data_IF_289440621418
#
_entry.id   IF_289440621418
#
_cell.length_a   1.000
_cell.length_b   1.000
_cell.length_c   1.000
_cell.angle_alpha   90.00
_cell.angle_beta   90.00
_cell.angle_gamma   90.00
#
_symmetry.space_group_name_H-M   'P 1'
#
loop_
_entity.id
_entity.type
_entity.pdbx_description
1 polymer ?
#
# COMPACT_ATOMS: atom_id res chain seq x y z
N UNK A 1 -9.26 -16.98 -0.84
CA UNK A 1 -10.90 -17.24 -1.01
C UNK A 1 -11.10 -17.53 0.79
N UNK A 2 -11.22 -18.57 1.48
CA UNK A 2 -11.29 -19.30 2.67
C UNK A 2 -10.81 -18.19 3.62
N UNK A 3 -10.68 -17.29 3.90
CA UNK A 3 -10.06 -16.64 4.55
C UNK A 3 -11.14 -14.84 4.73
N UNK A 4 -11.61 -15.07 3.54
CA UNK A 4 -12.49 -13.90 3.01
C UNK A 4 -12.21 -12.72 2.38
N UNK A 5 -10.75 -13.05 2.01
CA UNK A 5 -10.08 -12.04 1.00
C UNK A 5 -10.82 -11.92 -0.29
N UNK A 6 -11.52 -10.94 -1.26
CA UNK A 6 -11.40 -11.14 -2.20
C UNK A 6 -10.92 -9.77 -3.03
N UNK A 7 -10.14 -8.88 -2.90
CA UNK A 7 -9.03 -8.50 -3.44
C UNK A 7 -7.44 -8.58 -3.39
N UNK A 8 -6.74 -8.71 -3.81
CA UNK A 8 -5.40 -8.81 -4.32
C UNK A 8 -4.50 -8.21 -5.00
N UNK A 9 -3.34 -7.77 -4.29
CA UNK A 9 -2.02 -6.95 -4.91
C UNK A 9 -1.07 -7.91 -5.57
N UNK A 10 -0.91 -7.37 -6.92
CA UNK A 10 0.24 -8.16 -7.38
C UNK A 10 1.32 -7.03 -7.93
N UNK A 11 3.13 -7.16 -7.61
CA UNK A 11 4.15 -6.49 -8.03
C UNK A 11 3.87 -6.81 -9.09
N UNK A 12 4.24 -5.76 -10.05
CA UNK A 12 4.54 -6.01 -11.62
C UNK A 12 5.76 -5.03 -11.91
N UNK A 13 6.10 -5.35 -13.63
CA UNK A 13 7.15 -4.22 -14.17
C UNK A 13 8.48 -4.50 -14.57
N UNK A 14 9.13 -5.84 -14.33
CA UNK A 14 10.34 -6.42 -14.70
C UNK A 14 9.98 -7.05 -15.66
N UNK A 15 9.21 -7.96 -16.47
CA UNK A 15 9.01 -8.57 -17.43
C UNK A 15 7.46 -8.34 -17.80
N UNK A 16 6.55 -8.17 -19.33
CA UNK A 16 5.15 -8.03 -19.54
C UNK A 16 4.73 -9.61 -19.56
N UNK A 17 5.52 -10.35 -20.18
CA UNK A 17 4.91 -11.55 -20.43
C UNK A 17 5.00 -12.57 -18.80
N UNK A 18 5.76 -12.70 -17.90
CA UNK A 18 5.56 -12.61 -16.58
C UNK A 18 4.35 -12.00 -16.39
N UNK A 19 4.07 -10.91 -15.80
CA UNK A 19 2.93 -10.10 -15.74
C UNK A 19 1.87 -10.60 -15.82
N UNK A 20 1.75 -10.75 -17.34
CA UNK A 20 0.33 -11.14 -18.08
C UNK A 20 -0.01 -12.66 -17.06
N UNK A 21 1.35 -13.76 -17.30
CA UNK A 21 1.17 -14.98 -16.94
C UNK A 21 0.54 -14.94 -15.14
N UNK A 22 0.77 -14.15 -14.60
CA UNK A 22 0.60 -14.45 -13.46
C UNK A 22 -0.48 -13.55 -12.82
N UNK A 23 -1.20 -12.43 -13.89
CA UNK A 23 -2.19 -11.34 -13.77
C UNK A 23 -3.29 -12.40 -13.78
N UNK A 24 -3.50 -13.82 -15.13
CA UNK A 24 -3.57 -14.80 -15.96
C UNK A 24 -4.18 -15.83 -14.96
N UNK A 25 -3.16 -16.17 -13.66
CA UNK A 25 -3.58 -17.01 -12.94
C UNK A 25 -3.99 -16.51 -11.91
N UNK A 26 -4.05 -15.00 -11.48
CA UNK A 26 -5.25 -14.93 -10.53
C UNK A 26 -6.49 -14.71 -10.66
N UNK A 27 -6.46 -13.99 -11.56
CA UNK A 27 -8.08 -13.79 -12.31
C UNK A 27 -8.75 -15.31 -12.78
N UNK A 28 -8.28 -15.96 -13.06
CA UNK A 28 -8.46 -17.31 -13.26
C UNK A 28 -9.20 -18.20 -11.84
N UNK A 29 -7.96 -17.70 -10.56
CA UNK A 29 -8.56 -18.07 -9.40
C UNK A 29 -9.49 -17.37 -8.67
N UNK A 30 -9.69 -16.43 -8.49
CA UNK A 30 -10.53 -15.68 -8.08
C UNK A 30 -11.77 -14.74 -8.96
N UNK A 31 -11.63 -15.53 -9.99
CA UNK A 31 -12.75 -15.23 -10.69
C UNK A 31 -13.22 -13.58 -11.06
N UNK A 32 -14.44 -13.07 -11.93
CA UNK A 32 -14.58 -12.20 -12.27
C UNK A 32 -14.50 -10.88 -11.45
N UNK A 33 -15.05 -11.22 -10.55
CA UNK A 33 -15.68 -10.55 -9.37
C UNK A 33 -14.50 -10.02 -8.15
N UNK A 34 -13.68 -10.80 -8.36
CA UNK A 34 -12.29 -10.52 -7.37
C UNK A 34 -11.88 -8.82 -7.74
N UNK A 35 -11.09 -8.78 -7.51
CA UNK A 35 -10.66 -7.33 -7.51
C UNK A 35 -8.96 -7.48 -7.70
N UNK A 36 -8.46 -7.30 -8.35
CA UNK A 36 -6.82 -7.58 -8.84
C UNK A 36 -6.03 -5.52 -8.74
N UNK A 37 -5.39 -5.55 -7.95
CA UNK A 37 -4.28 -4.29 -7.84
C UNK A 37 -2.98 -4.92 -8.54
N UNK A 38 -2.65 -4.01 -9.31
CA UNK A 38 -1.45 -3.79 -9.49
C UNK A 38 -0.24 -3.09 -8.96
N UNK A 39 1.09 -3.10 -8.43
CA UNK A 39 2.17 -2.19 -8.38
C UNK A 39 3.37 -2.36 -8.70
N UNK A 40 3.87 -1.01 -9.43
CA UNK A 40 5.12 -0.89 -10.38
C UNK A 40 6.56 -1.43 -9.52
N UNK A 41 6.29 -0.27 -8.03
CA UNK A 41 6.89 0.52 -7.54
C UNK A 41 7.83 1.60 -7.78
N UNK A 42 7.25 2.25 -8.63
CA UNK A 42 8.02 3.33 -9.48
C UNK A 42 8.78 3.34 -10.72
N UNK A 43 9.17 2.07 -11.35
CA UNK A 43 10.20 1.30 -11.88
C UNK A 43 10.42 2.12 -13.36
N UNK A 44 8.87 2.74 -14.27
CA UNK A 44 8.65 2.88 -15.30
C UNK A 44 8.83 4.50 -15.34
N UNK A 45 9.31 4.60 -16.50
CA UNK A 45 8.66 6.01 -17.08
C UNK A 45 7.26 6.09 -17.61
N UNK A 46 7.09 7.05 -18.04
CA UNK A 46 5.50 7.63 -17.98
C UNK A 46 5.02 6.60 -19.46
N UNK A 47 5.83 6.94 -20.69
CA UNK A 47 5.71 6.07 -22.03
C UNK A 47 4.94 4.91 -21.51
N UNK A 48 6.37 4.13 -20.62
CA UNK A 48 6.53 3.13 -20.24
C UNK A 48 4.72 2.56 -19.42
N UNK A 49 4.74 3.08 -18.60
CA UNK A 49 3.74 2.93 -17.89
C UNK A 49 2.03 2.43 -18.15
N UNK A 50 1.93 3.48 -19.19
CA UNK A 50 0.93 3.49 -20.33
C UNK A 50 0.59 2.57 -21.26
N UNK A 51 1.75 1.76 -22.07
CA UNK A 51 2.03 1.09 -22.44
C UNK A 51 1.77 -0.29 -21.79
N UNK A 52 2.58 -0.69 -20.57
CA UNK A 52 2.25 -1.71 -19.85
C UNK A 52 1.52 -2.06 -19.17
N UNK A 53 0.39 -0.76 -18.88
CA UNK A 53 -1.43 -1.31 -17.94
C UNK A 53 -1.76 -1.68 -19.62
N UNK A 54 -1.56 -0.74 -20.74
CA UNK A 54 -3.00 -1.25 -21.72
C UNK A 54 -2.36 -2.62 -22.47
N UNK A 55 -1.30 -3.66 -21.74
CA UNK A 55 -1.26 -4.83 -22.54
C UNK A 55 -1.86 -5.95 -21.06
N UNK A 56 -2.26 -5.12 -19.80
CA UNK A 56 -2.65 -5.50 -18.95
C UNK A 56 -4.28 -5.94 -18.83
N UNK A 57 -4.99 -4.67 -19.30
CA UNK A 57 -6.25 -4.08 -19.61
C UNK A 57 -6.90 -5.55 -19.55
N UNK A 58 -6.72 -7.10 -19.74
CA UNK A 58 -7.56 -7.84 -20.15
C UNK A 58 -8.54 -8.57 -19.13
N UNK A 59 -7.08 -8.23 -18.27
CA UNK A 59 -7.34 -8.81 -17.23
C UNK A 59 -8.14 -7.78 -15.94
N UNK A 60 -8.70 -7.06 -16.12
CA UNK A 60 -9.81 -6.22 -15.39
C UNK A 60 -8.92 -5.78 -13.79
N UNK A 61 -7.84 -5.04 -14.26
CA UNK A 61 -6.86 -4.77 -13.22
C UNK A 61 -7.74 -2.84 -12.82
N UNK A 62 -7.85 -2.83 -11.24
CA UNK A 62 -8.63 -2.06 -10.75
C UNK A 62 -7.68 -0.56 -10.73
N UNK A 63 -6.45 -0.92 -10.26
CA UNK A 63 -5.38 -0.04 -9.88
C UNK A 63 -4.24 -0.45 -10.38
N UNK A 64 -3.17 0.63 -10.66
CA UNK A 64 -1.65 0.71 -10.82
C UNK A 64 -1.45 1.78 -9.73
N UNK A 65 -0.60 0.80 -9.12
CA UNK A 65 0.12 1.76 -7.96
C UNK A 65 1.66 1.92 -8.04
N UNK A 66 2.05 3.58 -8.04
CA UNK A 66 3.24 3.86 -8.44
C UNK A 66 3.46 3.31 -9.54
N UNK A 67 3.10 4.41 -10.61
CA UNK A 67 3.80 3.57 -11.53
C UNK A 67 4.67 4.04 -12.41
N UNK A 68 5.10 5.54 -11.90
CA UNK A 68 6.52 5.98 -12.00
C UNK A 68 6.93 7.06 -10.59
N UNK A 69 7.79 7.44 -10.66
CA UNK A 69 8.77 8.19 -9.72
C UNK A 69 7.18 8.90 -8.74
N UNK A 70 7.38 8.77 -7.40
CA UNK A 70 7.05 9.34 -6.67
C UNK A 70 6.50 10.93 -6.42
N UNK A 71 7.47 12.04 -7.12
CA UNK A 71 7.79 13.20 -7.49
C UNK A 71 7.14 13.67 -8.61
N UNK A 72 7.03 12.72 -9.26
CA UNK A 72 6.57 13.14 -10.59
C UNK A 72 5.12 13.13 -10.85
N UNK A 73 4.52 14.44 -10.44
CA UNK A 73 2.83 14.55 -10.09
C UNK A 73 2.23 14.65 -11.62
N UNK A 74 3.11 15.12 -12.64
CA UNK A 74 3.00 15.50 -13.91
C UNK A 74 2.83 14.32 -14.93
N UNK A 75 3.90 13.22 -14.30
CA UNK A 75 3.56 11.55 -15.30
C UNK A 75 2.42 11.07 -14.74
N UNK A 76 2.19 10.97 -13.41
CA UNK A 76 0.93 10.71 -12.56
C UNK A 76 -0.18 10.99 -13.55
N UNK A 77 -0.38 12.21 -13.82
CA UNK A 77 -1.54 13.27 -14.44
C UNK A 77 -1.69 12.43 -16.16
N UNK A 78 -0.35 12.58 -16.72
CA UNK A 78 -0.58 11.92 -17.92
C UNK A 78 -0.84 10.79 -17.96
N UNK A 79 -0.57 10.14 -16.74
CA UNK A 79 -0.95 8.22 -16.80
C UNK A 79 -2.40 7.87 -16.65
N UNK A 80 -3.04 9.07 -15.63
CA UNK A 80 -4.12 9.08 -15.12
C UNK A 80 -5.16 9.06 -16.30
N UNK A 81 -4.52 10.29 -17.15
CA UNK A 81 -5.63 10.27 -18.17
C UNK A 81 -6.20 9.34 -19.34
N UNK A 82 -4.78 8.51 -19.38
CA UNK A 82 -4.92 7.54 -20.56
C UNK A 82 -5.20 6.68 -20.16
N UNK A 83 -5.49 6.38 -18.77
CA UNK A 83 -5.47 4.71 -18.01
C UNK A 83 -7.12 5.07 -17.60
N UNK A 84 -7.95 6.21 -17.16
CA UNK A 84 -9.12 5.94 -16.56
C UNK A 84 -10.09 5.63 -17.30
N UNK A 85 -9.75 5.74 -19.24
CA UNK A 85 -10.84 5.96 -19.91
C UNK A 85 -11.00 4.47 -20.29
N UNK A 86 -9.96 3.80 -19.37
CA UNK A 86 -9.63 1.97 -19.76
C UNK A 86 -10.34 1.04 -18.61
N UNK A 87 -10.23 2.23 -17.51
CA UNK A 87 -11.09 1.65 -16.21
C UNK A 87 -9.93 1.37 -15.39
N UNK A 88 -9.06 1.38 -15.70
CA UNK A 88 -7.64 1.64 -14.87
C UNK A 88 -7.48 2.98 -13.83
N UNK A 89 -7.11 2.46 -12.63
CA UNK A 89 -7.29 3.60 -11.76
C UNK A 89 -5.95 3.98 -11.34
N UNK A 90 -5.75 5.24 -11.04
CA UNK A 90 -4.11 5.41 -10.81
C UNK A 90 -4.06 5.60 -9.25
N UNK A 91 -3.01 5.10 -8.56
CA UNK A 91 -2.58 4.75 -7.25
C UNK A 91 -1.35 5.24 -6.72
N UNK A 92 -1.05 6.21 -6.04
CA UNK A 92 -0.05 6.42 -5.16
C UNK A 92 0.14 7.06 -3.48
N UNK A 93 1.26 7.07 -3.07
CA UNK A 93 1.34 7.50 -1.62
C UNK A 93 2.42 6.90 -0.79
N UNK A 94 2.72 6.10 -0.62
CA UNK A 94 3.39 5.60 0.13
C UNK A 94 4.99 5.91 0.12
N UNK A 95 5.61 6.58 -0.58
CA UNK A 95 6.88 7.35 -0.61
C UNK A 95 6.54 8.39 -1.09
N UNK A 96 5.24 9.36 -1.33
CA UNK A 96 4.73 10.74 -0.91
C UNK A 96 5.42 11.09 0.13
N UNK A 97 6.34 12.34 -0.18
CA UNK A 97 7.11 12.89 0.83
C UNK A 97 6.41 13.65 1.93
N UNK A 98 5.46 14.59 1.42
CA UNK A 98 4.73 15.26 2.59
C UNK A 98 3.37 15.79 2.09
N UNK A 99 2.37 16.27 2.54
CA UNK A 99 1.11 16.88 2.55
C UNK A 99 1.28 17.99 1.39
N UNK A 100 2.15 18.87 1.18
CA UNK A 100 2.37 19.46 0.08
C UNK A 100 2.11 18.86 -1.50
N UNK A 101 3.20 17.89 -1.41
CA UNK A 101 2.83 17.24 -2.79
C UNK A 101 1.57 16.00 -2.87
N UNK A 102 1.16 15.73 -1.67
CA UNK A 102 -0.33 14.84 -1.71
C UNK A 102 -1.47 16.27 -2.40
N UNK A 103 -1.39 17.06 -1.93
CA UNK A 103 -2.21 18.44 -1.87
C UNK A 103 -2.38 18.80 -4.29
N UNK A 104 -0.97 18.58 -4.42
CA UNK A 104 -0.46 19.09 -5.84
C UNK A 104 -1.59 17.87 -6.68
N UNK A 105 -0.90 16.32 -6.38
CA UNK A 105 -1.29 15.35 -6.94
C UNK A 105 -3.32 15.56 -6.88
N UNK A 106 -4.07 15.72 -5.79
CA UNK A 106 -5.28 15.95 -5.42
C UNK A 106 -5.63 17.03 -6.68
N UNK A 107 -5.32 18.44 -6.30
CA UNK A 107 -5.60 19.42 -7.04
C UNK A 107 -5.07 19.48 -8.62
N UNK A 108 -4.68 18.27 -9.00
CA UNK A 108 -4.19 17.94 -10.35
C UNK A 108 -5.04 16.74 -11.09
N UNK A 109 -5.84 16.58 -9.95
CA UNK A 109 -6.34 14.95 -10.35
C UNK A 109 -5.34 13.74 -11.06
N UNK A 110 -4.06 13.98 -10.78
CA UNK A 110 -3.35 12.94 -10.73
C UNK A 110 -3.16 11.49 -10.42
N UNK A 111 -4.17 11.56 -9.33
CA UNK A 111 -4.50 9.83 -8.89
C UNK A 111 -6.24 10.07 -8.68
N UNK A 112 -6.60 8.34 -8.31
CA UNK A 112 -7.66 8.08 -7.86
C UNK A 112 -7.62 7.68 -6.27
N UNK A 113 -6.69 7.12 -6.40
CA UNK A 113 -6.63 6.12 -4.95
C UNK A 113 -5.36 6.83 -3.87
N UNK A 114 -5.41 7.30 -3.01
CA UNK A 114 -4.54 7.82 -2.44
C UNK A 114 -3.75 7.14 -1.25
N UNK A 115 -2.64 6.87 -1.22
CA UNK A 115 -2.35 5.93 -0.13
C UNK A 115 -1.34 6.42 0.82
N UNK A 116 -1.44 7.64 1.68
CA UNK A 116 -0.86 7.78 2.83
C UNK A 116 0.02 6.65 3.49
N UNK A 117 1.47 6.94 3.88
CA UNK A 117 2.08 5.84 4.64
C UNK A 117 2.31 6.58 6.31
N UNK A 118 2.52 5.85 7.27
CA UNK A 118 2.55 6.50 8.52
C UNK A 118 3.46 6.18 9.01
N UNK A 119 4.78 6.01 8.21
CA UNK A 119 5.80 6.15 9.05
C UNK A 119 6.70 7.08 7.79
N UNK A 120 6.46 7.06 7.12
CA UNK A 120 6.87 7.91 5.54
C UNK A 120 6.26 9.72 6.34
N UNK A 121 5.20 9.92 6.31
CA UNK A 121 4.87 11.30 6.68
C UNK A 121 5.26 11.44 8.09
N UNK A 122 4.82 12.82 8.63
CA UNK A 122 4.89 13.32 9.90
C UNK A 122 4.09 12.97 11.10
N UNK A 123 4.08 11.74 11.19
CA UNK A 123 3.14 10.95 11.42
C UNK A 123 1.76 11.61 11.73
N UNK A 124 0.66 11.60 12.72
CA UNK A 124 -0.29 11.68 13.03
C UNK A 124 -1.23 12.85 12.60
N UNK A 125 -0.46 14.35 13.26
CA UNK A 125 -1.01 15.64 12.41
C UNK A 125 -0.57 15.41 10.65
N UNK A 126 -0.13 15.42 9.95
CA UNK A 126 0.50 15.49 8.72
C UNK A 126 -0.69 14.11 7.94
N UNK A 127 -0.58 12.93 8.62
CA UNK A 127 -1.64 11.81 8.04
C UNK A 127 -3.43 12.97 8.06
N UNK A 128 -3.38 12.86 9.11
CA UNK A 128 -4.69 13.49 9.05
C UNK A 128 -4.95 14.85 8.44
N UNK A 129 -4.26 15.58 8.44
CA UNK A 129 -4.10 16.55 7.07
C UNK A 129 -4.46 15.64 5.46
N UNK A 130 -3.77 14.64 5.38
CA UNK A 130 -3.75 14.05 4.27
C UNK A 130 -4.96 13.77 3.85
N UNK A 131 -5.96 12.79 5.00
CA UNK A 131 -7.12 12.42 5.02
C UNK A 131 -8.44 13.43 4.78
N UNK A 132 -8.10 14.75 5.40
CA UNK A 132 -8.75 15.83 5.20
C UNK A 132 -8.95 16.25 3.53
N UNK A 133 -7.43 16.63 3.19
CA UNK A 133 -7.81 17.14 2.17
C UNK A 133 -8.28 15.88 0.82
N UNK A 134 -8.17 14.49 1.46
CA UNK A 134 -8.27 13.76 0.23
C UNK A 134 -9.91 13.24 0.10
N UNK A 135 -10.74 13.87 1.57
CA UNK A 135 -12.26 14.39 1.44
C UNK A 135 -12.52 15.64 0.96
N UNK A 136 -11.94 16.46 0.89
CA UNK A 136 -12.34 17.45 0.08
C UNK A 136 -12.18 17.29 -1.09
N UNK A 137 -11.30 17.01 -1.79
CA UNK A 137 -10.86 16.25 -3.43
C UNK A 137 -11.72 15.46 -3.45
N UNK A 138 -12.83 14.66 -3.19
CA UNK A 138 -13.41 13.51 -2.69
C UNK A 138 -12.90 11.77 -3.43
N UNK A 139 -11.86 11.88 -3.04
CA UNK A 139 -11.07 10.82 -3.34
C UNK A 139 -10.78 9.58 -2.15
N UNK A 140 -10.80 8.38 -2.61
CA UNK A 140 -10.76 7.37 -1.54
C UNK A 140 -9.00 7.39 -0.98
N UNK A 141 -9.28 7.02 -0.09
CA UNK A 141 -7.78 6.67 0.97
C UNK A 141 -7.48 5.17 1.41
N UNK A 142 -6.58 4.89 0.44
CA UNK A 142 -6.15 3.02 0.97
C UNK A 142 -5.11 3.08 1.49
N UNK A 143 -4.85 3.21 2.81
CA UNK A 143 -3.73 3.23 4.00
C UNK A 143 -2.53 2.57 3.29
N UNK A 144 -1.26 2.92 3.05
CA UNK A 144 -0.06 1.56 2.44
C UNK A 144 0.35 0.86 3.89
N UNK A 145 0.24 -0.34 4.12
CA UNK A 145 1.03 -1.14 5.11
C UNK A 145 1.75 -1.96 4.74
N UNK A 146 1.89 -3.28 5.30
CA UNK A 146 3.07 -3.67 4.86
C UNK A 146 3.99 -3.50 5.69
N UNK A 147 5.35 -3.93 5.22
CA UNK A 147 6.80 -4.20 6.55
C UNK A 147 6.52 -4.65 7.74
N UNK A 148 7.36 -3.56 8.84
CA UNK A 148 7.50 -4.01 9.96
C UNK A 148 6.42 -2.73 10.46
N UNK A 149 5.30 -3.02 11.25
CA UNK A 149 4.35 -2.41 11.90
C UNK A 149 3.68 -1.33 11.51
N UNK A 150 3.79 -1.30 9.96
CA UNK A 150 2.72 -0.38 9.25
C UNK A 150 1.24 -0.99 9.57
N UNK A 151 1.06 -2.44 9.33
CA UNK A 151 -0.77 -2.73 9.80
C UNK A 151 -1.45 -1.87 10.92
N UNK A 152 -0.04 -2.70 12.15
CA UNK A 152 -0.26 -2.11 13.49
C UNK A 152 -0.73 -0.23 13.88
N UNK A 153 -0.01 0.82 12.89
CA UNK A 153 -0.25 1.65 12.96
C UNK A 153 -1.08 2.29 11.68
N UNK A 154 -1.30 1.63 11.08
CA UNK A 154 -2.37 2.12 9.46
C UNK A 154 -3.59 1.79 9.50
N UNK A 155 -4.16 0.65 10.78
CA UNK A 155 -5.41 0.71 10.91
C UNK A 155 -5.97 1.48 11.73
N UNK A 156 -5.14 2.14 12.85
CA UNK A 156 -5.95 3.35 13.53
C UNK A 156 -6.07 4.60 12.52
N UNK A 157 -5.58 5.01 11.49
CA UNK A 157 -6.36 5.94 10.68
C UNK A 157 -7.20 5.66 9.76
N UNK A 158 -7.11 4.15 9.23
CA UNK A 158 -8.55 3.78 8.47
C UNK A 158 -9.88 3.55 9.00
N UNK A 159 -9.64 3.73 10.53
CA UNK A 159 -10.74 3.66 11.85
C UNK A 159 -11.05 5.11 11.81
N UNK A 160 -10.20 6.14 12.01
CA UNK A 160 -10.63 7.41 12.05
C UNK A 160 -11.10 8.42 10.62
N UNK A 161 -10.36 7.92 9.54
CA UNK A 161 -11.03 7.86 8.48
C UNK A 161 -12.77 7.72 8.41
N UNK A 162 -12.94 6.27 8.65
CA UNK A 162 -14.26 6.19 8.13
C UNK A 162 -14.92 6.55 9.35
N UNK A 163 -15.02 6.61 10.71
CA UNK A 163 -15.49 7.58 11.81
C UNK A 163 -15.83 8.60 11.76
N UNK A 164 -14.89 9.89 11.40
CA UNK A 164 -15.00 10.79 11.73
C UNK A 164 -14.88 11.72 10.36
N UNK A 165 -14.33 11.31 9.02
CA UNK A 165 -13.65 11.98 8.26
C UNK A 165 -14.30 11.19 6.68
N UNK A 166 -14.51 10.25 6.26
CA UNK A 166 -14.77 10.04 5.23
C UNK A 166 -16.41 9.02 5.37
N UNK A 167 -16.66 8.87 6.05
CA UNK A 167 -17.93 8.27 6.58
C UNK A 167 -18.46 6.91 5.59
N UNK A 168 -17.66 6.93 4.62
CA UNK A 168 -17.69 5.86 3.79
C UNK A 168 -16.35 4.79 3.46
N UNK A 169 -16.92 3.47 3.19
CA UNK A 169 -16.30 2.20 2.76
C UNK A 169 -16.11 1.81 1.33
N UNK A 170 -16.98 2.59 0.36
CA UNK A 170 -16.61 2.50 -1.28
C UNK A 170 -15.18 2.69 -1.34
N UNK A 171 -14.88 2.10 -2.25
CA UNK A 171 -13.23 1.91 -3.41
C UNK A 171 -12.20 2.27 -1.88
N UNK A 172 -12.25 2.01 -0.61
CA UNK A 172 -11.41 2.19 0.61
C UNK A 172 -10.86 0.64 0.92
N UNK A 173 -9.96 0.53 0.28
CA UNK A 173 -9.32 -1.36 0.64
C UNK A 173 -8.23 -0.51 1.96
N UNK A 174 -8.23 -1.39 2.80
CA UNK A 174 -6.76 -1.18 3.60
C UNK A 174 -5.66 -2.67 3.94
N UNK A 175 -4.72 -2.25 3.00
CA UNK A 175 -3.91 -3.36 3.34
C UNK A 175 -3.49 -3.84 4.65
N UNK A 176 -3.05 -5.47 3.90
CA UNK A 176 -2.89 -6.17 5.03
C UNK A 176 -1.68 -6.99 4.43
N UNK A 177 -0.71 -7.67 5.21
CA UNK A 177 0.60 -8.49 4.71
C UNK A 177 0.50 -8.85 5.96
N UNK A 178 0.69 -10.56 6.15
CA UNK A 178 1.05 -11.59 7.75
C UNK A 178 2.01 -11.41 7.92
N UNK A 179 3.36 -10.54 7.71
CA UNK A 179 4.55 -10.91 8.32
C UNK A 179 4.72 -9.96 9.38
N UNK A 180 5.61 -10.58 10.50
CA UNK A 180 6.08 -9.43 11.46
C UNK A 180 5.25 -9.20 12.89
N UNK A 181 3.65 -9.38 12.80
CA UNK A 181 2.96 -8.95 13.61
C UNK A 181 3.39 -9.39 14.59
N UNK A 182 4.07 -10.88 14.91
CA UNK A 182 4.39 -11.74 16.44
C UNK A 182 4.93 -10.87 17.03
N UNK A 183 5.97 -9.56 16.53
CA UNK A 183 6.75 -8.87 17.56
C UNK A 183 6.34 -7.56 18.16
N UNK A 184 4.55 -7.39 18.05
CA UNK A 184 4.04 -6.35 18.36
C UNK A 184 3.50 -6.68 19.87
N UNK A 185 3.01 -6.10 20.84
CA UNK A 185 2.11 -6.04 21.76
C UNK A 185 1.08 -6.58 21.47
N UNK A 186 0.25 -5.67 20.83
CA UNK A 186 -0.92 -5.62 20.58
C UNK A 186 -0.68 -6.47 18.82
N UNK A 187 -0.83 -7.67 18.56
CA UNK A 187 -0.54 -8.09 17.01
C UNK A 187 -1.88 -7.71 16.44
N UNK A 188 -1.90 -7.05 15.07
CA UNK A 188 -3.15 -7.33 14.14
C UNK A 188 -3.26 -7.97 12.54
N UNK A 189 -4.77 -8.67 13.02
CA UNK A 189 -5.54 -9.29 12.31
C UNK A 189 -6.69 -9.25 11.92
N UNK A 190 -7.26 -10.21 11.55
CA UNK A 190 -8.40 -9.89 10.66
C UNK A 190 -9.77 -10.86 10.63
N UNK A 191 -11.03 -10.48 10.63
CA UNK A 191 -11.55 -11.84 10.98
C UNK A 191 -12.34 -11.53 9.43
N UNK A 192 -12.36 -12.36 8.66
CA UNK A 192 -13.06 -12.72 7.07
C UNK A 192 -12.82 -11.56 6.55
N UNK A 193 -11.24 -11.31 6.30
CA UNK A 193 -10.75 -10.34 6.18
C UNK A 193 -10.94 -9.10 6.17
N UNK A 194 -11.60 -8.47 7.42
CA UNK A 194 -11.88 -7.14 7.80
C UNK A 194 -10.79 -6.34 8.91
N UNK A 195 -10.08 -5.90 8.94
CA UNK A 195 -9.82 -5.67 10.31
C UNK A 195 -10.52 -4.92 11.37
N UNK A 196 -10.49 -5.70 13.02
CA UNK A 196 -10.97 -5.01 14.31
C UNK A 196 -10.23 -4.00 14.29
N UNK A 197 -11.14 -2.97 15.37
CA UNK A 197 -10.75 -1.83 15.95
C UNK A 197 -9.76 -2.77 17.37
N UNK A 198 -8.05 -1.52 17.18
CA UNK A 198 -7.80 -2.10 18.31
C UNK A 198 -8.24 -1.54 19.63
N UNK A 199 -8.04 -2.69 20.99
CA UNK A 199 -8.71 -2.30 22.20
C UNK A 199 -7.99 -1.62 22.97
N UNK A 200 -6.59 -2.37 22.56
CA UNK A 200 -5.27 -1.64 23.81
C UNK A 200 -5.42 -0.05 23.22
N UNK A 201 -5.11 0.85 24.48
CA UNK A 201 -4.58 2.45 24.51
C UNK A 201 -2.73 2.70 24.22
N UNK A 202 -2.93 3.03 22.85
CA UNK A 202 -1.47 3.24 22.51
C UNK A 202 -1.77 3.31 20.99
N UNK A 203 -0.85 3.39 20.00
CA UNK A 203 -0.63 3.12 18.79
C UNK A 203 0.39 2.23 18.40
N UNK A 204 1.34 2.09 18.88
CA UNK A 204 2.40 0.71 18.48
C UNK A 204 3.28 0.61 19.40
N UNK A 205 3.60 -0.67 19.58
CA UNK A 205 4.08 -1.39 20.82
C UNK A 205 5.29 -2.25 20.28
N UNK A 206 6.19 -2.29 20.56
CA UNK A 206 7.53 -4.16 20.10
C UNK A 206 7.97 -3.86 21.23
N UNK A 207 7.62 -5.59 21.37
CA UNK A 207 8.08 -6.82 22.30
C UNK A 207 9.50 -6.65 22.80
N UNK A 208 9.72 -5.99 23.93
CA UNK A 208 11.04 -5.85 24.23
C UNK A 208 11.90 -7.16 24.03
N UNK A 209 11.44 -8.33 23.82
CA UNK A 209 12.03 -9.79 23.71
C UNK A 209 12.57 -9.60 21.77
N UNK A 210 11.62 -9.14 21.43
CA UNK A 210 12.13 -8.85 19.62
C UNK A 210 13.10 -7.39 19.48
N UNK A 211 13.12 -6.32 20.58
CA UNK A 211 14.41 -5.72 20.36
C UNK A 211 15.54 -6.29 20.36
N UNK A 212 15.36 -6.29 21.87
CA UNK A 212 16.60 -7.74 22.19
C UNK A 212 17.37 -8.52 21.37
N UNK A 213 16.10 -9.55 20.35
CA UNK A 213 16.88 -10.25 19.76
C UNK A 213 17.08 -9.87 18.44
N UNK A 214 16.69 -8.45 18.00
CA UNK A 214 16.69 -8.18 16.84
C UNK A 214 17.22 -6.55 16.21
N UNK A 215 17.78 -6.40 17.58
CA UNK A 215 18.42 -5.08 17.01
C UNK A 215 19.94 -5.17 16.70
N UNK A 216 19.95 -4.17 15.04
CA UNK A 216 20.98 -4.30 14.76
C UNK A 216 22.39 -3.32 15.58
N UNK A 217 23.67 -3.56 15.26
CA UNK A 217 24.37 -5.14 15.31
C UNK A 217 24.10 -6.06 16.58
N UNK A 218 23.45 -5.56 17.77
CA UNK A 218 23.96 -6.36 18.82
C UNK A 218 22.95 -7.05 19.13
N UNK A 219 21.99 -7.57 18.38
CA UNK A 219 21.37 -8.75 18.81
C UNK A 219 21.51 -9.67 18.55
N UNK A 220 20.63 -10.70 19.26
CA UNK A 220 21.51 -12.13 19.54
C UNK A 220 21.11 -12.78 17.92
N UNK A 221 20.36 -12.29 17.03
CA UNK A 221 20.32 -12.83 15.82
C UNK A 221 21.60 -12.38 14.84
N UNK A 222 21.96 -11.28 15.38
CA UNK A 222 22.65 -10.45 14.36
C UNK A 222 24.61 -10.99 14.61
N UNK A 223 24.46 -11.06 16.05
CA UNK A 223 25.19 -11.74 16.61
C UNK A 223 25.72 -12.84 15.95
N UNK A 224 25.10 -13.86 15.68
CA UNK A 224 25.11 -15.73 14.89
C UNK A 224 25.25 -15.20 13.68
N UNK A 225 24.66 -14.47 12.99
CA UNK A 225 25.03 -14.23 10.94
C UNK A 225 25.64 -13.38 11.22
N UNK A 226 26.42 -12.93 11.57
CA UNK A 226 28.12 -11.94 11.38
C UNK A 226 28.57 -12.80 11.56
N UNK A 227 28.76 -13.49 12.89
CA UNK A 227 29.89 -14.61 13.37
C UNK A 227 30.00 -15.19 11.95
N UNK A 228 28.87 -16.24 11.46
CA UNK A 228 28.81 -16.68 10.35
C UNK A 228 29.52 -16.15 8.68
N UNK A 229 29.02 -15.05 9.03
CA UNK A 229 29.48 -14.18 7.41
C UNK A 229 31.12 -14.54 8.18
N UNK A 230 31.83 -13.77 9.08
CA UNK A 230 32.95 -13.94 9.16
C UNK A 230 34.15 -15.20 9.01
N UNK A 231 33.16 -16.51 9.39
CA UNK A 231 33.75 -17.85 9.37
C UNK A 231 33.93 -18.20 7.51
N UNK A 232 33.19 -17.21 6.62
CA UNK A 232 32.98 -18.00 5.60
C UNK A 232 34.14 -17.37 4.55
N UNK A 233 34.42 -16.06 5.11
CA UNK A 233 35.62 -15.51 4.36
C UNK A 233 37.14 -16.17 4.91
#
# INVERSE_FOLDING_TARGET
>A
MKQGFTAFKMKVGKNIEDDKRRAKIIRETIGKNGIIMTDANQIWNVSTAIKWMKELKEYNIYWIEEPTSPDDIIGHLIISKELNPLGILVATGEHCSNQVLFRQFLELNALQIVQPDTCRLCSIPEIIMVLLLSKIYHKPVCMHAGGVGLNEMARHFAMIDYILISKNKKDRFWEYAQHLKQHFQEETDHINAKYFPPLQSGYVRIKLSSIQQYQFPNGNFWKQRLKQNNSKL
#
